data_IF_783983593374
#
_entry.id   IF_783983593374
#
_cell.length_a   1.000
_cell.length_b   1.000
_cell.length_c   1.000
_cell.angle_alpha   90.00
_cell.angle_beta   90.00
_cell.angle_gamma   90.00
#
_symmetry.space_group_name_H-M   'P 1'
#
loop_
_entity.id
_entity.type
_entity.pdbx_description
1 polymer ?
#
# COMPACT_ATOMS: atom_id res chain seq x y z
N UNK A 1 7.64 -44.41 73.97
CA UNK A 1 6.63 -44.42 74.29
C UNK A 1 5.79 -43.66 73.12
N UNK A 2 6.07 -44.37 71.94
CA UNK A 2 4.58 -45.26 71.87
C UNK A 2 3.00 -44.27 71.46
N UNK A 3 1.90 -44.31 71.11
CA UNK A 3 1.85 -45.04 69.56
C UNK A 3 1.15 -44.36 68.73
N UNK A 4 0.96 -44.07 67.53
CA UNK A 4 -0.41 -45.08 66.64
C UNK A 4 -1.68 -44.30 66.57
N UNK A 5 -1.99 -43.58 65.50
CA UNK A 5 -3.45 -43.63 64.77
C UNK A 5 -3.93 -42.81 63.70
N UNK A 6 -3.67 -42.53 62.83
CA UNK A 6 -4.27 -43.48 61.66
C UNK A 6 -5.57 -42.91 60.86
N UNK A 7 -5.70 -42.43 60.32
CA UNK A 7 -6.96 -42.58 59.15
C UNK A 7 -6.67 -41.29 58.42
N UNK A 8 -6.51 -41.15 56.63
CA UNK A 8 -7.31 -41.61 55.42
C UNK A 8 -7.94 -41.18 55.22
N UNK A 9 -8.45 -40.32 53.47
CA UNK A 9 -7.65 -41.18 52.06
C UNK A 9 -8.74 -40.66 51.21
N UNK A 10 -7.85 -40.48 50.15
CA UNK A 10 -8.54 -40.68 49.14
C UNK A 10 -8.25 -38.86 48.13
N UNK A 11 -7.62 -38.47 47.39
CA UNK A 11 -8.17 -39.32 45.97
C UNK A 11 -8.63 -38.63 44.71
N UNK A 12 -8.21 -39.06 43.86
CA UNK A 12 -8.55 -38.07 42.35
C UNK A 12 -8.00 -37.05 41.86
N UNK A 13 -7.18 -37.30 41.01
CA UNK A 13 -7.22 -37.15 39.46
C UNK A 13 -7.78 -36.88 38.43
N UNK A 14 -7.36 -35.45 37.72
CA UNK A 14 -7.11 -34.96 36.66
C UNK A 14 -8.02 -34.82 35.79
N UNK A 15 -8.60 -33.33 35.50
CA UNK A 15 -9.58 -33.27 34.36
C UNK A 15 -9.41 -31.68 33.49
N UNK A 16 -8.77 -31.85 32.49
CA UNK A 16 -8.80 -30.17 31.48
C UNK A 16 -9.90 -29.87 31.21
N UNK A 17 -10.10 -28.61 31.19
CA UNK A 17 -11.28 -27.94 31.17
C UNK A 17 -11.43 -28.15 29.40
N UNK A 18 -12.73 -28.57 29.46
CA UNK A 18 -13.57 -28.44 27.81
C UNK A 18 -14.58 -27.46 28.32
N UNK A 19 -15.04 -26.84 27.10
CA UNK A 19 -15.94 -25.95 26.45
C UNK A 19 -16.97 -25.98 26.29
N UNK A 20 -17.95 -25.27 26.62
CA UNK A 20 -19.13 -25.07 26.16
C UNK A 20 -19.33 -23.33 26.27
N UNK A 21 -19.35 -22.74 25.15
CA UNK A 21 -20.44 -22.33 24.32
C UNK A 21 -21.59 -21.33 24.82
N UNK A 22 -20.77 -19.82 25.06
CA UNK A 22 -22.13 -19.14 25.36
C UNK A 22 -21.51 -17.94 24.76
N UNK A 23 -21.34 -17.79 22.96
CA UNK A 23 -21.62 -16.74 22.39
C UNK A 23 -22.45 -16.69 21.22
N UNK A 24 -23.17 -15.32 21.69
CA UNK A 24 -24.57 -15.34 21.13
C UNK A 24 -24.05 -14.75 19.33
N UNK A 25 -24.59 -15.68 18.83
CA UNK A 25 -24.82 -15.43 17.16
C UNK A 25 -25.68 -14.43 16.97
N UNK A 26 -24.46 -13.18 17.06
CA UNK A 26 -25.03 -12.14 15.75
C UNK A 26 -24.93 -12.59 14.36
N UNK A 27 -26.02 -12.96 14.31
CA UNK A 27 -26.18 -13.16 12.26
C UNK A 27 -26.01 -11.75 12.46
N UNK A 28 -25.35 -10.84 12.02
CA UNK A 28 -25.09 -9.79 11.41
C UNK A 28 -25.04 -10.38 9.66
N UNK A 29 -26.14 -9.90 8.70
CA UNK A 29 -25.98 -10.07 7.23
C UNK A 29 -24.20 -10.11 6.88
N UNK A 30 -24.10 -10.76 5.47
CA UNK A 30 -22.91 -10.54 4.78
C UNK A 30 -23.74 -10.01 3.48
N UNK A 31 -24.31 -8.84 3.75
CA UNK A 31 -24.66 -8.18 2.49
C UNK A 31 -25.00 -6.56 2.80
N UNK A 32 -24.29 -5.99 3.25
CA UNK A 32 -23.94 -5.02 3.24
C UNK A 32 -22.58 -4.15 3.06
N UNK A 33 -21.63 -4.37 2.10
CA UNK A 33 -21.30 -3.39 1.14
C UNK A 33 -21.49 -2.02 1.13
N UNK A 34 -21.45 -0.88 1.79
CA UNK A 34 -21.67 0.47 0.98
C UNK A 34 -21.19 0.12 -0.63
N UNK A 35 -22.02 -0.47 -1.56
CA UNK A 35 -22.04 -0.32 -2.42
C UNK A 35 -22.95 0.81 -2.89
N UNK A 36 -22.20 1.75 -3.38
CA UNK A 36 -22.41 3.12 -4.40
C UNK A 36 -23.72 3.04 -4.75
N UNK A 37 -24.89 3.45 -4.52
CA UNK A 37 -26.27 3.41 -5.11
C UNK A 37 -26.33 3.57 -6.62
N UNK A 38 -25.69 2.47 -7.19
CA UNK A 38 -25.83 2.04 -8.85
C UNK A 38 -27.05 1.50 -9.02
N UNK A 39 -28.28 2.39 -9.36
CA UNK A 39 -29.61 1.42 -9.41
C UNK A 39 -29.15 1.10 -10.88
N UNK A 40 -29.53 -0.14 -11.03
CA UNK A 40 -29.87 -1.05 -12.29
C UNK A 40 -28.42 -1.42 -12.98
N UNK A 41 -27.70 -2.04 -12.40
CA UNK A 41 -26.29 -2.71 -13.15
C UNK A 41 -26.73 -4.18 -12.82
N UNK A 42 -27.77 -4.36 -12.83
CA UNK A 42 -28.11 -6.12 -12.93
C UNK A 42 -28.94 -6.28 -14.64
N UNK A 43 -29.40 -5.09 -15.11
CA UNK A 43 -29.72 -5.37 -16.68
C UNK A 43 -28.78 -5.18 -17.76
N UNK A 44 -28.84 -6.16 -18.67
CA UNK A 44 -27.94 -5.86 -19.39
C UNK A 44 -28.22 -4.77 -20.45
N UNK A 45 -27.46 -4.00 -21.14
CA UNK A 45 -28.17 -2.66 -21.98
C UNK A 45 -27.28 -2.81 -22.62
N UNK A 46 -27.33 -2.00 -24.30
CA UNK A 46 -27.12 -1.45 -25.29
C UNK A 46 -25.63 -0.46 -24.30
N UNK A 47 -24.70 -0.81 -25.64
CA UNK A 47 -23.84 0.51 -25.32
C UNK A 47 -23.71 2.22 -25.69
N UNK A 48 -24.83 2.18 -26.05
CA UNK A 48 -25.55 3.46 -26.32
C UNK A 48 -26.27 4.37 -24.89
N UNK A 49 -27.29 3.12 -24.42
CA UNK A 49 -27.76 3.45 -23.48
C UNK A 49 -26.98 3.94 -21.92
N UNK A 50 -25.64 2.70 -21.96
CA UNK A 50 -24.35 2.96 -20.94
C UNK A 50 -23.59 4.07 -21.30
N UNK A 51 -23.36 4.91 -22.64
CA UNK A 51 -23.16 6.32 -23.04
C UNK A 51 -23.87 7.41 -22.93
N UNK A 52 -25.44 7.28 -22.80
CA UNK A 52 -25.91 8.37 -22.81
C UNK A 52 -25.77 8.49 -21.15
N UNK A 53 -25.77 7.60 -20.04
CA UNK A 53 -26.08 7.48 -18.81
C UNK A 53 -23.98 8.26 -18.29
N UNK A 54 -23.58 7.85 -19.14
CA UNK A 54 -22.13 8.56 -18.87
C UNK A 54 -21.97 9.85 -19.45
N UNK A 55 -22.31 10.35 -20.30
CA UNK A 55 -22.75 11.56 -20.69
C UNK A 55 -23.30 12.57 -19.31
N UNK A 56 -24.22 11.86 -19.17
CA UNK A 56 -25.20 12.38 -18.05
C UNK A 56 -24.48 13.03 -16.86
N UNK A 57 -23.73 12.23 -16.50
CA UNK A 57 -23.11 12.04 -15.03
C UNK A 57 -21.51 13.08 -15.35
N UNK A 58 -20.95 13.33 -16.82
CA UNK A 58 -19.89 13.76 -17.15
C UNK A 58 -20.74 15.35 -16.78
N UNK A 59 -21.48 15.45 -17.93
CA UNK A 59 -21.79 16.94 -17.66
C UNK A 59 -22.50 17.24 -16.18
N UNK A 60 -22.95 16.52 -15.56
CA UNK A 60 -23.21 16.73 -14.15
C UNK A 60 -21.41 17.26 -13.37
N UNK A 61 -20.50 16.33 -13.51
CA UNK A 61 -19.40 17.02 -12.95
C UNK A 61 -18.58 18.26 -13.49
N UNK A 62 -19.07 18.49 -14.73
CA UNK A 62 -18.68 19.90 -15.42
C UNK A 62 -19.54 20.89 -14.57
N UNK A 63 -20.59 21.00 -13.96
CA UNK A 63 -21.46 22.25 -13.46
C UNK A 63 -20.84 22.05 -12.27
N UNK A 64 -20.18 21.71 -11.91
CA UNK A 64 -19.50 21.98 -10.48
C UNK A 64 -18.24 22.16 -9.85
N UNK A 65 -17.23 22.11 -11.40
CA UNK A 65 -16.62 22.18 -11.87
C UNK A 65 -15.75 24.41 -12.15
N UNK A 66 -14.88 24.66 -11.38
CA UNK A 66 -14.58 25.77 -12.09
C UNK A 66 -13.54 26.09 -12.79
N UNK A 67 -12.56 25.24 -12.96
CA UNK A 67 -11.53 25.07 -13.50
C UNK A 67 -11.67 24.37 -15.19
N UNK A 68 -11.53 25.25 -16.03
CA UNK A 68 -11.62 25.15 -17.62
C UNK A 68 -10.97 24.10 -18.48
N UNK A 69 -9.55 23.69 -17.63
CA UNK A 69 -8.54 23.48 -18.55
C UNK A 69 -8.83 21.63 -18.91
N UNK A 70 -9.20 20.98 -18.58
CA UNK A 70 -9.48 19.89 -19.26
C UNK A 70 -10.55 19.23 -18.86
N UNK A 71 -11.63 19.56 -19.54
CA UNK A 71 -13.07 19.59 -19.81
C UNK A 71 -13.59 17.93 -20.69
N UNK A 72 -13.30 17.04 -20.78
CA UNK A 72 -13.74 15.97 -21.55
C UNK A 72 -15.03 16.57 -22.08
N UNK A 73 -15.39 16.13 -23.27
CA UNK A 73 -16.53 16.69 -24.59
C UNK A 73 -17.15 15.49 -24.24
N UNK A 74 -18.59 15.41 -24.82
CA UNK A 74 -19.14 14.20 -24.89
C UNK A 74 -18.86 13.71 -26.17
N UNK A 75 -18.36 14.61 -27.04
CA UNK A 75 -17.85 14.07 -27.91
C UNK A 75 -16.71 12.99 -28.36
N UNK A 76 -15.70 13.43 -26.80
CA UNK A 76 -14.14 12.69 -26.84
C UNK A 76 -14.58 11.25 -26.37
N UNK A 77 -15.95 11.07 -25.38
CA UNK A 77 -16.85 9.94 -24.98
C UNK A 77 -17.13 9.10 -26.25
N UNK A 78 -17.82 9.45 -27.19
CA UNK A 78 -18.43 8.90 -28.45
C UNK A 78 -17.20 8.37 -29.09
N UNK A 79 -16.12 9.14 -29.47
CA UNK A 79 -15.21 8.82 -30.34
C UNK A 79 -14.61 7.42 -29.55
N UNK A 80 -14.26 7.60 -28.00
CA UNK A 80 -13.65 7.02 -27.28
C UNK A 80 -14.39 5.23 -27.70
N UNK A 81 -15.45 5.22 -27.25
CA UNK A 81 -16.40 4.03 -27.46
C UNK A 81 -16.59 3.62 -28.71
N UNK A 82 -16.40 4.38 -29.91
CA UNK A 82 -16.11 4.01 -31.15
C UNK A 82 -15.04 2.66 -31.52
N UNK A 83 -13.68 3.15 -31.07
CA UNK A 83 -12.57 2.80 -30.91
C UNK A 83 -12.95 1.16 -30.89
N UNK A 84 -12.41 0.04 -31.64
CA UNK A 84 -12.41 -0.90 -31.63
C UNK A 84 -11.84 -1.71 -30.68
N UNK A 85 -10.53 -1.06 -30.01
CA UNK A 85 -10.08 -1.62 -28.82
C UNK A 85 -10.97 -1.27 -27.41
N UNK A 86 -11.17 -0.60 -27.31
CA UNK A 86 -12.60 -0.54 -26.45
C UNK A 86 -13.84 -1.17 -25.95
N UNK A 87 -14.19 -1.44 -27.37
CA UNK A 87 -15.11 -2.48 -27.48
C UNK A 87 -14.86 -4.33 -27.13
N UNK A 88 -13.30 -4.05 -27.46
CA UNK A 88 -12.49 -5.58 -26.98
C UNK A 88 -12.17 -4.96 -25.40
N UNK A 89 -11.77 -4.48 -24.92
CA UNK A 89 -11.21 -4.25 -23.58
C UNK A 89 -13.07 -4.21 -22.70
N UNK A 90 -14.03 -4.03 -23.04
CA UNK A 90 -15.78 -3.57 -22.28
C UNK A 90 -15.66 -5.39 -22.28
N UNK A 91 -15.01 -6.55 -23.07
CA UNK A 91 -15.47 -7.81 -22.69
C UNK A 91 -14.84 -8.30 -21.64
N UNK A 92 -13.35 -7.60 -20.91
CA UNK A 92 -12.63 -8.30 -20.22
C UNK A 92 -13.42 -7.75 -18.56
N UNK A 93 -14.06 -6.57 -18.68
CA UNK A 93 -15.02 -5.77 -17.63
C UNK A 93 -15.93 -6.80 -17.26
N UNK A 94 -16.87 -6.38 -18.54
CA UNK A 94 -18.37 -6.62 -18.57
C UNK A 94 -18.50 -7.78 -19.06
N UNK A 95 -19.78 -9.01 -18.54
CA UNK A 95 -20.23 -9.84 -19.35
C UNK A 95 -20.99 -9.45 -20.85
N UNK A 96 -21.18 -9.88 -21.92
CA UNK A 96 -21.43 -9.70 -22.97
C UNK A 96 -22.36 -10.90 -23.79
N UNK A 97 -23.50 -10.38 -23.96
CA UNK A 97 -24.61 -11.22 -24.70
C UNK A 97 -24.63 -10.53 -26.14
N UNK A 98 -24.17 -11.53 -26.69
CA UNK A 98 -24.94 -11.14 -28.20
C UNK A 98 -26.27 -11.64 -28.58
N UNK A 99 -27.31 -10.20 -28.75
CA UNK A 99 -28.70 -11.21 -29.42
C UNK A 99 -28.56 -10.96 -30.48
N UNK A 100 -28.03 -10.64 -31.31
CA UNK A 100 -28.40 -10.18 -32.43
C UNK A 100 -27.05 -10.01 -33.38
N UNK A 101 -26.56 -10.34 -34.87
CA UNK A 101 -25.37 -9.63 -35.22
C UNK A 101 -24.71 -8.29 -35.21
N UNK A 102 -25.89 -7.28 -35.31
CA UNK A 102 -25.51 -6.12 -34.98
C UNK A 102 -26.36 -5.39 -33.47
N UNK A 103 -26.29 -5.99 -32.51
CA UNK A 103 -26.78 -5.73 -30.94
C UNK A 103 -26.09 -6.54 -29.98
N UNK A 104 -24.92 -6.12 -29.82
CA UNK A 104 -24.07 -6.58 -28.53
C UNK A 104 -24.96 -5.71 -27.36
N UNK A 105 -25.29 -6.51 -26.28
CA UNK A 105 -25.76 -6.30 -24.66
C UNK A 105 -24.01 -6.24 -23.55
N UNK A 106 -24.07 -5.26 -22.60
CA UNK A 106 -23.20 -5.13 -21.90
C UNK A 106 -24.10 -5.61 -20.55
N UNK A 107 -23.37 -6.05 -19.53
CA UNK A 107 -23.45 -6.11 -18.14
C UNK A 107 -22.05 -5.80 -17.46
N UNK A 108 -22.46 -5.26 -16.55
CA UNK A 108 -20.65 -5.04 -15.72
C UNK A 108 -20.54 -6.31 -14.28
N UNK A 109 -19.30 -6.84 -14.33
CA UNK A 109 -19.02 -7.92 -14.28
C UNK A 109 -18.26 -7.65 -12.75
N UNK A 110 -18.37 -7.22 -11.27
CA UNK A 110 -17.63 -6.48 -10.88
C UNK A 110 -16.30 -7.99 -10.53
N UNK A 111 -16.93 -9.75 -10.63
CA UNK A 111 -15.85 -10.55 -10.99
C UNK A 111 -15.09 -10.77 -11.92
N UNK A 112 -15.62 -10.31 -13.31
CA UNK A 112 -14.75 -10.49 -14.35
C UNK A 112 -13.40 -9.19 -14.44
N UNK A 113 -14.05 -8.27 -13.80
CA UNK A 113 -13.12 -7.14 -13.47
C UNK A 113 -11.82 -7.96 -12.95
N UNK A 114 -11.96 -8.39 -11.57
CA UNK A 114 -11.30 -8.99 -10.76
C UNK A 114 -10.10 -9.94 -11.61
N UNK A 115 -11.06 -10.83 -12.21
CA UNK A 115 -10.27 -12.23 -12.75
C UNK A 115 -9.18 -11.42 -14.16
N UNK A 116 -9.79 -9.99 -14.39
CA UNK A 116 -8.76 -9.39 -15.94
C UNK A 116 -7.82 -8.70 -14.61
N UNK A 117 -7.87 -7.91 -14.20
CA UNK A 117 -6.80 -7.67 -13.22
C UNK A 117 -5.87 -8.46 -12.38
N UNK A 118 -6.67 -9.69 -12.48
CA UNK A 118 -5.46 -10.94 -11.68
C UNK A 118 -4.63 -11.12 -12.75
N UNK A 119 -5.07 -11.17 -13.82
CA UNK A 119 -4.10 -11.25 -15.13
C UNK A 119 -2.83 -10.05 -15.30
N UNK A 120 -3.99 -8.47 -15.39
CA UNK A 120 -2.63 -8.10 -15.59
C UNK A 120 -1.29 -7.79 -13.83
N UNK A 121 -1.92 -8.39 -12.89
CA UNK A 121 -1.18 -8.91 -11.73
C UNK A 121 -0.37 -9.72 -12.38
N UNK A 122 -0.66 -10.85 -12.89
CA UNK A 122 -0.12 -11.90 -13.13
C UNK A 122 1.27 -11.46 -14.39
N UNK A 123 0.65 -10.64 -14.94
CA UNK A 123 1.79 -9.86 -16.32
C UNK A 123 2.61 -9.23 -15.88
N UNK A 124 2.69 -8.02 -14.76
CA UNK A 124 3.46 -7.16 -14.45
C UNK A 124 3.97 -7.95 -13.24
N UNK A 125 3.81 -9.31 -12.65
CA UNK A 125 5.22 -9.52 -11.42
C UNK A 125 5.93 -11.09 -12.38
N UNK A 126 5.27 -10.80 -13.32
CA UNK A 126 6.71 -11.71 -14.29
C UNK A 126 7.85 -11.22 -14.29
N UNK A 127 9.01 -12.44 -13.88
CA UNK A 127 10.60 -11.30 -14.11
C UNK A 127 11.00 -10.60 -15.03
N UNK A 128 10.63 -10.77 -16.47
CA UNK A 128 10.86 -10.52 -17.29
C UNK A 128 10.36 -9.05 -17.47
N UNK A 129 9.18 -8.69 -17.09
CA UNK A 129 8.38 -7.60 -17.12
C UNK A 129 8.65 -6.80 -16.13
N UNK A 130 9.09 -7.67 -14.80
CA UNK A 130 9.45 -6.37 -13.91
C UNK A 130 10.61 -6.01 -13.79
N UNK A 131 11.54 -6.43 -14.55
CA UNK A 131 13.00 -6.67 -14.59
C UNK A 131 13.59 -4.92 -14.81
N UNK A 132 12.40 -4.83 -15.93
CA UNK A 132 12.49 -3.35 -17.16
C UNK A 132 12.13 -1.92 -15.95
N UNK A 133 11.83 -2.41 -14.80
CA UNK A 133 11.14 -1.32 -14.08
C UNK A 133 12.15 -1.06 -12.87
N UNK A 134 13.65 -0.53 -13.54
CA UNK A 134 14.17 -0.02 -12.20
C UNK A 134 14.03 0.77 -10.90
N UNK A 135 12.83 1.39 -10.74
CA UNK A 135 11.88 1.86 -9.69
C UNK A 135 11.68 0.56 -8.79
N UNK A 136 10.76 -0.19 -9.42
CA UNK A 136 10.44 -1.49 -8.59
C UNK A 136 11.24 -2.38 -7.92
N UNK A 137 12.36 -2.67 -8.45
CA UNK A 137 13.65 -3.43 -8.24
C UNK A 137 14.39 -2.42 -6.79
N UNK A 138 14.01 -1.01 -7.10
CA UNK A 138 14.98 -0.14 -5.81
C UNK A 138 14.14 -0.41 -4.53
N UNK A 139 12.74 -0.48 -4.86
CA UNK A 139 11.75 -0.35 -3.83
C UNK A 139 12.15 -1.75 -3.21
N UNK A 140 12.10 -2.69 -3.93
CA UNK A 140 12.32 -4.46 -3.05
C UNK A 140 13.49 -4.58 -2.94
N UNK A 141 14.82 -3.56 -3.25
CA UNK A 141 16.16 -3.66 -2.61
C UNK A 141 16.10 -3.01 -1.19
N UNK A 142 15.03 -1.81 -1.31
CA UNK A 142 15.04 -1.23 0.27
C UNK A 142 14.23 -1.75 1.47
N UNK A 143 13.24 -3.02 1.02
CA UNK A 143 12.56 -3.70 2.12
C UNK A 143 13.59 -5.05 2.26
N UNK A 144 14.72 -5.52 1.52
CA UNK A 144 15.95 -6.26 1.90
C UNK A 144 15.51 -7.16 1.54
N UNK A 145 14.58 -7.66 0.08
CA UNK A 145 13.73 -8.73 0.03
C UNK A 145 14.82 -9.20 -1.18
N UNK A 146 16.01 -8.78 -1.94
CA UNK A 146 16.60 -8.55 -2.82
C UNK A 146 18.03 -9.81 -2.31
N UNK A 147 18.02 -10.39 -1.03
CA UNK A 147 19.01 -10.88 -0.39
C UNK A 147 18.59 -12.52 -0.86
N UNK A 148 19.77 -13.07 -0.59
CA UNK A 148 19.69 -14.54 -1.42
C UNK A 148 18.50 -15.43 -0.28
N UNK A 149 18.13 -16.42 -0.30
CA UNK A 149 16.96 -17.22 -0.01
C UNK A 149 16.13 -16.40 0.56
N UNK A 150 15.53 -15.74 0.26
CA UNK A 150 14.27 -15.05 0.09
C UNK A 150 13.25 -15.18 -1.22
N UNK A 151 13.40 -15.99 -1.90
CA UNK A 151 12.27 -16.33 -3.24
C UNK A 151 11.29 -15.99 -3.00
N UNK A 152 10.68 -16.94 -2.33
CA UNK A 152 9.39 -16.73 -1.93
C UNK A 152 8.89 -15.31 -1.41
N UNK A 153 9.15 -14.70 -0.03
CA UNK A 153 9.21 -13.57 -0.15
C UNK A 153 9.29 -12.18 -1.29
N UNK A 154 10.56 -12.57 -1.74
CA UNK A 154 10.02 -12.19 -3.25
C UNK A 154 9.35 -11.66 -4.72
N UNK A 155 8.76 -12.70 -4.73
CA UNK A 155 7.68 -13.19 -5.37
C UNK A 155 6.53 -12.64 -4.82
N UNK A 156 6.05 -12.78 -3.71
CA UNK A 156 4.60 -12.09 -2.38
C UNK A 156 5.28 -10.50 -3.29
N UNK A 157 6.77 -10.02 -3.09
CA UNK A 157 7.06 -8.43 -2.48
C UNK A 157 6.65 -8.23 -4.27
N UNK A 158 6.79 -8.94 -5.28
CA UNK A 158 6.62 -8.43 -7.08
C UNK A 158 5.14 -8.47 -7.16
N UNK A 159 4.63 -9.10 -6.41
CA UNK A 159 3.22 -9.25 -6.54
C UNK A 159 2.47 -8.23 -5.98
N UNK A 160 2.79 -7.91 -4.41
CA UNK A 160 2.49 -6.67 -4.07
C UNK A 160 2.94 -4.56 -4.61
N UNK A 161 3.91 -5.44 -5.02
CA UNK A 161 4.31 -4.14 -6.12
C UNK A 161 3.78 -3.81 -7.50
N UNK A 162 3.18 -5.34 -7.86
CA UNK A 162 2.43 -5.37 -9.26
C UNK A 162 0.87 -4.45 -8.67
N UNK A 163 0.43 -5.08 -7.62
CA UNK A 163 -1.18 -4.61 -7.15
C UNK A 163 -0.84 -2.88 -7.04
N UNK A 164 0.22 -2.58 -6.44
CA UNK A 164 0.67 -1.32 -6.09
C UNK A 164 0.93 -0.33 -7.13
N UNK A 165 1.18 -0.77 -8.54
CA UNK A 165 1.48 0.11 -9.55
C UNK A 165 0.04 0.09 -10.20
N UNK A 166 -0.76 -1.13 -9.68
CA UNK A 166 -2.23 -0.76 -10.62
C UNK A 166 -3.74 0.02 -9.42
N UNK A 167 -2.99 0.69 -8.71
CA UNK A 167 -3.81 1.05 -7.62
C UNK A 167 -3.54 2.56 -8.55
N UNK A 168 -2.74 3.20 -9.05
CA UNK A 168 -3.23 4.56 -9.71
C UNK A 168 -3.89 4.61 -10.49
N UNK A 169 -4.43 4.07 -10.94
CA UNK A 169 -5.43 3.47 -11.93
C UNK A 169 -6.97 3.31 -11.64
N UNK A 170 -6.88 2.79 -10.33
CA UNK A 170 -8.35 1.93 -9.64
C UNK A 170 -8.66 3.13 -8.89
N UNK A 171 -10.42 2.72 -8.56
CA UNK A 171 -11.06 3.58 -6.91
C UNK A 171 -10.06 2.20 -6.12
N UNK A 172 -10.46 3.09 -5.12
CA UNK A 172 -9.81 2.62 -3.70
C UNK A 172 -10.30 1.22 -3.47
N UNK A 173 -11.56 1.03 -3.51
CA UNK A 173 -12.47 -0.20 -3.13
C UNK A 173 -12.50 -1.16 -4.08
N UNK A 174 -11.76 -0.88 -5.64
CA UNK A 174 -11.65 -1.74 -6.48
C UNK A 174 -10.47 -2.55 -5.90
N UNK A 175 -9.14 -1.45 -5.39
CA UNK A 175 -8.16 -1.99 -5.22
C UNK A 175 -8.07 -2.87 -3.98
N UNK A 176 -8.57 -2.01 -2.97
CA UNK A 176 -8.66 -3.30 -1.56
C UNK A 176 -9.05 -4.51 -1.68
N UNK A 177 -10.34 -4.57 -2.80
CA UNK A 177 -10.54 -6.16 -3.14
C UNK A 177 -9.81 -7.24 -3.82
N UNK A 178 -8.88 -6.57 -4.72
CA UNK A 178 -8.08 -7.03 -5.39
C UNK A 178 -6.99 -7.16 -4.40
N UNK A 179 -6.38 -6.31 -3.32
CA UNK A 179 -5.50 -6.65 -2.57
C UNK A 179 -5.99 -8.07 -1.72
N UNK A 180 -7.08 -8.00 -1.45
CA UNK A 180 -7.44 -9.27 -0.55
C UNK A 180 -7.85 -10.44 -0.78
N UNK A 181 -7.82 -10.25 -2.48
CA UNK A 181 -7.72 -11.39 -3.35
C UNK A 181 -6.38 -12.16 -3.03
N UNK A 182 -5.47 -11.89 -2.92
CA UNK A 182 -4.00 -12.66 -2.98
C UNK A 182 -3.10 -12.69 -0.63
N UNK A 183 -2.87 -13.74 -0.39
CA UNK A 183 -2.50 -13.74 0.41
C UNK A 183 -1.05 -13.05 0.21
N UNK A 184 -0.66 -12.26 1.70
CA UNK A 184 0.41 -11.75 1.86
C UNK A 184 0.90 -11.58 2.96
N UNK A 185 0.49 -12.61 4.13
CA UNK A 185 0.51 -13.02 5.74
C UNK A 185 2.06 -12.97 6.04
N UNK A 186 3.19 -13.78 4.97
CA UNK A 186 3.94 -14.07 5.53
C UNK A 186 5.25 -12.55 5.08
N UNK A 187 5.09 -11.79 3.74
CA UNK A 187 5.27 -10.81 3.78
C UNK A 187 5.20 -9.65 4.64
N UNK A 188 4.03 -9.38 4.91
CA UNK A 188 3.30 -8.60 6.21
C UNK A 188 4.70 -8.83 7.66
N UNK A 189 4.51 -10.25 7.77
CA UNK A 189 5.16 -10.24 9.01
C UNK A 189 6.64 -9.78 9.17
N UNK A 190 7.06 -10.25 7.53
CA UNK A 190 8.26 -9.54 7.65
C UNK A 190 8.95 -8.40 7.32
N UNK A 191 7.70 -7.68 7.00
CA UNK A 191 7.94 -5.87 7.21
C UNK A 191 7.49 -5.40 8.35
N UNK A 192 6.94 -6.32 9.31
CA UNK A 192 6.46 -6.12 10.65
C UNK A 192 7.92 -6.28 11.52
N UNK A 193 8.94 -7.30 11.26
CA UNK A 193 9.52 -7.25 12.41
C UNK A 193 10.67 -6.72 11.46
N UNK A 194 11.14 -6.52 10.07
CA UNK A 194 12.08 -5.06 9.79
C UNK A 194 11.66 -3.83 10.65
N UNK A 195 10.38 -3.24 10.60
CA UNK A 195 10.60 -2.06 11.15
C UNK A 195 10.58 -2.03 12.72
N UNK A 196 10.17 -3.30 13.35
CA UNK A 196 10.82 -3.23 15.24
C UNK A 196 12.32 -3.43 14.88
N UNK A 197 12.61 -3.73 14.04
CA UNK A 197 14.72 -4.08 14.27
C UNK A 197 14.84 -2.59 13.75
N UNK A 198 14.68 -2.00 12.97
CA UNK A 198 15.16 -0.58 12.91
C UNK A 198 14.39 0.43 14.02
N UNK A 199 13.16 0.25 14.71
CA UNK A 199 12.78 0.94 15.90
C UNK A 199 13.49 0.89 17.27
N UNK A 200 13.85 -0.53 17.28
CA UNK A 200 14.99 -0.89 18.27
C UNK A 200 16.54 -0.45 18.00
N UNK A 201 16.59 -0.33 16.82
CA UNK A 201 18.35 0.50 16.48
C UNK A 201 17.99 1.23 16.73
N UNK A 202 17.10 1.75 16.48
CA UNK A 202 16.62 3.85 16.61
C UNK A 202 16.61 4.47 18.09
N UNK A 203 15.87 3.66 18.91
CA UNK A 203 15.85 3.85 20.42
C UNK A 203 17.58 3.37 21.40
N UNK A 204 18.02 2.59 20.86
CA UNK A 204 19.53 2.29 21.04
C UNK A 204 20.27 3.20 20.84
N UNK A 205 20.00 4.10 19.88
CA UNK A 205 21.23 5.18 19.15
C UNK A 205 20.98 6.46 19.55
N UNK A 206 19.37 6.42 20.37
CA UNK A 206 19.43 7.81 21.73
C UNK A 206 19.53 7.72 22.41
N UNK A 207 19.27 6.28 23.57
CA UNK A 207 19.74 6.21 24.59
C UNK A 207 21.11 6.14 25.07
N UNK A 208 22.17 5.63 23.65
CA UNK A 208 23.50 5.94 23.81
C UNK A 208 23.77 7.51 23.51
N UNK A 209 23.50 8.27 22.77
CA UNK A 209 23.37 9.59 22.75
C UNK A 209 23.59 10.36 24.36
N UNK A 210 21.93 9.83 24.60
CA UNK A 210 21.76 11.12 26.07
C UNK A 210 22.95 9.75 27.12
N UNK A 211 23.33 8.57 26.90
CA UNK A 211 24.42 8.05 28.23
C UNK A 211 25.50 8.77 27.87
N UNK A 212 26.00 9.85 26.46
CA UNK A 212 27.23 10.48 26.71
C UNK A 212 26.74 11.95 26.94
N UNK A 213 25.51 12.33 27.37
CA UNK A 213 25.53 14.24 27.41
C UNK A 213 25.45 13.67 28.97
N UNK A 214 24.71 12.72 29.63
CA UNK A 214 25.09 12.47 31.05
C UNK A 214 26.37 12.12 31.71
N UNK A 215 27.46 12.48 30.83
CA UNK A 215 28.77 12.17 31.63
C UNK A 215 29.75 13.41 31.78
N UNK A 216 29.49 14.00 31.14
CA UNK A 216 29.75 15.82 30.91
C UNK A 216 29.42 16.54 32.01
N UNK A 217 28.89 16.57 32.95
CA UNK A 217 28.60 17.15 33.74
C UNK A 217 29.72 17.19 35.19
N UNK A 218 30.64 17.51 35.84
CA UNK A 218 31.54 17.59 36.47
C UNK A 218 32.91 17.11 36.61
N UNK A 219 33.78 17.58 36.89
CA UNK A 219 34.72 18.09 37.34
C UNK A 219 36.47 18.96 36.14
N UNK A 220 36.74 19.63 37.06
CA UNK A 220 37.56 20.84 36.44
C UNK A 220 38.99 19.62 36.63
N UNK A 221 39.88 20.33 35.55
CA UNK A 221 41.60 20.31 35.43
C UNK A 221 42.86 19.87 34.95
N UNK A 222 43.41 19.88 33.82
CA UNK A 222 44.56 19.88 33.79
C UNK A 222 44.77 18.77 32.49
N UNK A 223 45.31 19.07 31.10
CA UNK A 223 46.17 18.85 30.35
C UNK A 223 46.23 17.71 29.52
N UNK A 224 45.52 17.90 28.19
CA UNK A 224 46.32 17.33 26.78
C UNK A 224 44.83 16.21 26.07
N UNK A 225 44.90 16.34 24.43
CA UNK A 225 44.87 15.89 23.67
C UNK A 225 43.45 16.58 23.07
N UNK A 226 43.21 17.37 22.28
CA UNK A 226 42.09 17.78 21.28
C UNK A 226 41.25 16.62 20.73
N UNK A 227 41.00 15.88 20.86
CA UNK A 227 39.86 15.03 19.46
C UNK A 227 38.67 15.53 19.17
N UNK A 228 39.03 16.07 18.17
CA UNK A 228 37.56 16.31 17.34
C UNK A 228 36.53 15.37 16.84
N UNK A 229 35.18 15.75 17.42
CA UNK A 229 34.19 14.98 17.21
C UNK A 229 33.99 14.80 15.70
N UNK A 230 34.15 13.44 15.14
CA UNK A 230 33.78 13.58 13.34
C UNK A 230 32.80 13.56 13.01
N UNK A 231 32.49 15.05 12.84
CA UNK A 231 31.34 15.64 11.81
C UNK A 231 31.28 14.43 10.60
N UNK A 232 29.95 14.07 10.42
CA UNK A 232 29.64 13.19 8.81
C UNK A 232 30.30 13.92 7.72
N UNK A 233 31.02 12.96 7.04
CA UNK A 233 31.95 13.46 5.74
C UNK A 233 31.12 14.08 4.83
N UNK A 234 30.18 14.27 4.97
CA UNK A 234 29.20 15.58 3.81
C UNK A 234 29.25 17.17 4.32
N UNK A 235 29.46 16.98 5.88
CA UNK A 235 29.53 18.17 6.30
C UNK A 235 30.97 18.78 6.09
N UNK A 236 31.93 18.21 6.17
CA UNK A 236 33.72 18.22 6.41
C UNK A 236 33.62 18.64 5.02
N UNK A 237 33.16 18.34 3.96
CA UNK A 237 33.32 18.33 2.11
C UNK A 237 32.90 20.09 2.00
N UNK A 238 31.72 20.12 2.62
CA UNK A 238 30.90 21.41 2.36
C UNK A 238 31.94 22.78 3.67
N UNK A 239 32.66 21.99 4.74
CA UNK A 239 33.26 23.40 5.67
C UNK A 239 34.51 23.69 4.54
N UNK A 240 35.11 23.43 3.61
CA UNK A 240 35.93 23.39 2.61
C UNK A 240 35.67 24.47 1.95
N UNK A 241 34.55 24.72 1.94
CA UNK A 241 34.52 26.08 0.53
C UNK A 241 34.59 27.20 1.27
N UNK A 242 36.13 27.74 0.95
CA UNK A 242 36.37 29.43 1.43
C UNK A 242 35.63 30.24 1.05
N UNK A 243 34.44 30.56 2.24
CA UNK A 243 33.65 31.61 1.98
C UNK A 243 34.32 33.00 2.44
N UNK A 244 35.38 32.76 2.78
CA UNK A 244 36.47 34.16 2.72
C UNK A 244 36.33 34.94 1.31
N UNK A 245 35.46 35.44 0.90
CA UNK A 245 35.06 36.41 -0.09
C UNK A 245 34.00 36.39 -1.05
N UNK A 246 32.78 35.48 -0.46
CA UNK A 246 31.60 36.09 -0.87
C UNK A 246 30.78 36.83 -0.33
N UNK A 247 30.66 38.07 -0.95
CA UNK A 247 29.22 38.63 -0.99
C UNK A 247 28.26 38.16 -0.08
N UNK A 248 28.04 38.60 1.12
CA UNK A 248 27.12 38.09 1.35
C UNK A 248 25.61 38.10 0.93
N UNK A 249 25.03 37.01 0.69
CA UNK A 249 23.46 37.24 0.51
C UNK A 249 22.68 38.42 0.87
N UNK A 250 23.07 38.85 2.00
CA UNK A 250 22.07 40.06 2.53
C UNK A 250 22.27 41.12 1.94
N UNK A 251 23.39 41.73 0.88
CA UNK A 251 23.67 42.93 0.30
C UNK A 251 22.81 42.67 -1.25
N UNK A 252 22.47 41.72 -1.89
CA UNK A 252 21.11 41.60 -2.77
C UNK A 252 19.76 42.12 -2.32
N UNK A 253 20.04 42.16 -1.20
CA UNK A 253 18.23 41.82 -1.07
C UNK A 253 18.09 43.85 -0.42
N UNK A 254 18.88 44.62 -0.33
CA UNK A 254 18.98 46.04 -0.03
C UNK A 254 18.25 46.65 -0.95
N UNK A 255 17.01 47.49 -0.63
CA UNK A 255 15.64 48.17 -1.70
C UNK A 255 16.46 49.29 -2.37
N UNK A 256 16.62 49.04 -3.54
CA UNK A 256 17.05 50.70 -4.26
C UNK A 256 16.25 51.79 -3.88
N UNK A 257 17.39 52.91 -3.49
CA UNK A 257 16.35 54.24 -3.31
C UNK A 257 16.54 55.22 -4.05
#
# INVERSE_FOLDING_TARGET
MDAIRGRGGGGGRRAAPALHANRPSLLADPTSTPHTTYGSLDSFRPLDDILDEVKAKVLHLKADATDHENVVSANDLIHFFSLGCTKKAMRHVCEVKDISPEITVYRYSFVRLLEYLKTKVARLHDPKTFDISRTMIRNLAKDGLMEDGKEELLEAGRRKAACELLSQYLPKDTFAELLASYDFVALDAYHNELKQQYASAAAATMSAVEAKESKSGASEGAKKRKVAAKGSHGVEKLKKANTKGMAKLSSFFQKPA
#
